data_IF_652523949228
#
_entry.id   IF_652523949228
#
_cell.length_a   1.000
_cell.length_b   1.000
_cell.length_c   1.000
_cell.angle_alpha   90.00
_cell.angle_beta   90.00
_cell.angle_gamma   90.00
#
_symmetry.space_group_name_H-M   'P 1'
#
loop_
_entity.id
_entity.type
_entity.pdbx_description
1 polymer ?
#
# COMPACT_ATOMS: atom_id res chain seq x y z
N UNK A 1 -7.74 17.10 -2.31
CA UNK A 1 -7.40 16.74 -0.73
C UNK A 1 -8.44 17.81 0.12
N UNK A 2 -8.75 17.61 1.08
CA UNK A 2 -10.01 18.53 2.13
C UNK A 2 -11.08 19.47 1.45
N UNK A 3 -11.71 18.95 0.40
CA UNK A 3 -12.86 19.54 0.06
C UNK A 3 -14.21 18.70 0.23
N UNK A 4 -14.62 18.66 2.07
CA UNK A 4 -15.96 17.67 2.44
C UNK A 4 -16.89 18.21 2.38
N UNK A 5 -16.91 20.02 1.58
CA UNK A 5 -18.23 20.68 1.95
C UNK A 5 -19.28 20.41 1.09
N UNK A 6 -20.70 19.98 1.47
CA UNK A 6 -22.04 19.34 1.16
C UNK A 6 -22.19 21.24 -0.37
N UNK A 7 -21.76 21.77 -0.50
CA UNK A 7 -21.53 23.17 -1.49
C UNK A 7 -20.81 22.90 -2.61
N UNK A 8 -19.84 21.70 -2.51
CA UNK A 8 -19.36 21.33 -3.84
C UNK A 8 -19.92 20.33 -4.27
N UNK A 9 -20.40 19.11 -3.40
CA UNK A 9 -21.51 18.32 -3.76
C UNK A 9 -22.68 18.38 -4.47
N UNK A 10 -23.07 19.92 -3.99
CA UNK A 10 -24.58 20.61 -4.86
C UNK A 10 -24.19 21.04 -5.84
N UNK A 11 -22.62 21.65 -5.61
CA UNK A 11 -22.40 22.33 -7.26
C UNK A 11 -22.04 20.73 -8.69
N UNK A 12 -21.28 19.85 -7.58
CA UNK A 12 -21.88 18.93 -8.29
C UNK A 12 -23.00 18.17 -9.20
N UNK A 13 -23.93 18.20 -8.36
CA UNK A 13 -25.15 17.92 -8.58
C UNK A 13 -26.11 18.36 -10.17
N UNK A 14 -25.60 20.00 -9.41
CA UNK A 14 -26.15 20.86 -10.31
C UNK A 14 -25.78 21.08 -11.84
N UNK A 15 -24.24 20.39 -12.02
CA UNK A 15 -23.58 20.30 -13.18
C UNK A 15 -24.00 18.56 -13.59
N UNK A 16 -24.30 17.72 -13.24
CA UNK A 16 -24.98 16.45 -13.24
C UNK A 16 -26.16 16.92 -14.51
N UNK A 17 -26.91 18.39 -14.90
CA UNK A 17 -27.92 18.07 -15.62
C UNK A 17 -27.30 18.43 -17.11
N UNK A 18 -25.78 19.02 -16.85
CA UNK A 18 -25.77 19.06 -18.90
C UNK A 18 -24.94 18.10 -19.61
N UNK A 19 -25.61 17.85 -20.45
CA UNK A 19 -24.76 17.00 -21.09
C UNK A 19 -23.54 17.00 -21.89
N UNK A 20 -21.88 16.17 -21.37
CA UNK A 20 -20.97 16.77 -21.92
C UNK A 20 -20.63 17.24 -23.73
N UNK A 21 -20.11 17.85 -23.82
CA UNK A 21 -19.92 18.43 -24.94
C UNK A 21 -19.36 17.94 -25.90
N UNK A 22 -18.57 16.93 -26.08
CA UNK A 22 -17.46 16.30 -26.49
C UNK A 22 -17.43 14.69 -26.67
N UNK A 23 -18.29 13.60 -25.42
CA UNK A 23 -17.44 12.68 -24.79
C UNK A 23 -19.37 11.81 -25.03
N UNK A 24 -19.26 10.78 -24.59
CA UNK A 24 -20.86 9.95 -24.53
C UNK A 24 -21.23 9.95 -23.03
N UNK A 25 -20.50 10.04 -21.86
CA UNK A 25 -20.13 9.70 -21.11
C UNK A 25 -19.43 11.23 -19.64
N UNK A 26 -20.48 11.87 -18.65
CA UNK A 26 -19.57 12.46 -18.10
C UNK A 26 -19.19 11.58 -16.55
N UNK A 27 -17.72 11.74 -16.70
CA UNK A 27 -17.45 10.54 -15.22
C UNK A 27 -17.48 11.43 -14.42
N UNK A 28 -17.47 11.22 -13.18
CA UNK A 28 -17.17 11.63 -11.74
C UNK A 28 -16.49 10.56 -10.94
N UNK A 29 -15.29 10.72 -10.65
CA UNK A 29 -14.33 9.72 -9.88
C UNK A 29 -14.47 11.23 -8.64
N UNK A 30 -14.61 10.14 -6.99
CA UNK A 30 -14.54 10.53 -5.79
C UNK A 30 -13.66 9.62 -4.90
N UNK A 31 -12.24 10.50 -5.16
CA UNK A 31 -11.56 9.68 -4.43
C UNK A 31 -11.51 9.65 -2.59
N UNK A 32 -10.96 8.74 -2.13
CA UNK A 32 -11.57 8.86 -0.52
C UNK A 32 -12.57 8.80 0.10
N UNK A 33 -13.44 8.31 -0.84
CA UNK A 33 -15.25 9.12 -0.64
C UNK A 33 -15.87 8.78 1.02
N UNK A 34 -15.36 8.15 1.90
CA UNK A 34 -15.58 7.98 3.27
C UNK A 34 -15.09 9.35 3.99
N UNK A 35 -14.53 10.12 3.20
CA UNK A 35 -14.24 11.71 3.90
C UNK A 35 -15.46 12.38 3.99
N UNK A 36 -16.50 12.32 2.87
CA UNK A 36 -17.47 13.15 2.51
C UNK A 36 -18.62 13.05 4.06
N UNK A 37 -19.07 14.46 4.34
CA UNK A 37 -19.74 14.29 5.41
C UNK A 37 -21.39 13.49 4.92
N UNK A 38 -22.54 13.10 5.75
CA UNK A 38 -23.31 12.68 5.55
C UNK A 38 -24.14 13.69 5.16
N UNK A 39 -24.66 14.72 5.17
CA UNK A 39 -24.96 15.96 4.28
C UNK A 39 -24.76 15.34 2.82
N UNK A 40 -23.19 15.65 2.28
CA UNK A 40 -23.49 15.67 1.35
C UNK A 40 -23.33 14.26 0.51
N UNK A 41 -23.34 13.10 1.32
CA UNK A 41 -23.86 11.71 1.04
C UNK A 41 -25.84 11.70 0.49
N UNK A 42 -26.02 12.33 1.44
CA UNK A 42 -27.42 12.82 1.63
C UNK A 42 -27.93 12.91 0.15
N UNK A 43 -26.90 14.16 -0.68
CA UNK A 43 -27.18 15.03 -1.55
C UNK A 43 -27.16 14.27 -2.62
N UNK A 44 -26.29 13.39 -2.64
CA UNK A 44 -25.82 12.58 -3.77
C UNK A 44 -26.76 11.38 -3.78
N UNK A 45 -27.98 11.15 -3.04
CA UNK A 45 -28.89 10.17 -2.57
C UNK A 45 -29.55 9.55 -4.20
N UNK A 46 -30.46 11.26 -4.27
CA UNK A 46 -31.39 11.45 -5.50
C UNK A 46 -30.90 10.96 -7.00
N UNK A 47 -29.63 11.46 -6.84
CA UNK A 47 -28.62 11.08 -8.11
C UNK A 47 -28.09 9.87 -8.66
N UNK A 48 -27.81 8.74 -7.32
CA UNK A 48 -27.66 7.76 -7.39
C UNK A 48 -28.71 6.93 -7.73
N UNK A 49 -29.98 7.37 -7.43
CA UNK A 49 -31.42 6.40 -7.46
C UNK A 49 -31.68 6.49 -8.48
N UNK A 50 -31.71 7.62 -9.47
CA UNK A 50 -31.99 7.76 -10.75
C UNK A 50 -30.77 8.79 -11.53
N UNK A 51 -29.81 8.01 -11.74
CA UNK A 51 -29.05 8.74 -12.82
C UNK A 51 -29.20 9.18 -14.22
N UNK A 52 -28.50 10.56 -14.36
CA UNK A 52 -28.69 10.32 -16.09
C UNK A 52 -28.05 9.53 -16.98
N UNK A 53 -28.72 8.98 -17.93
CA UNK A 53 -28.19 8.05 -18.95
C UNK A 53 -26.31 8.25 -19.15
N UNK A 54 -26.00 9.94 -19.40
CA UNK A 54 -24.76 9.87 -19.50
C UNK A 54 -23.44 10.43 -18.52
N UNK A 55 -24.29 10.16 -17.46
CA UNK A 55 -23.17 9.98 -16.57
C UNK A 55 -22.90 8.82 -15.36
N UNK A 56 -22.15 8.67 -15.04
CA UNK A 56 -21.28 7.67 -13.96
C UNK A 56 -20.39 7.87 -13.02
N UNK A 57 -20.47 7.82 -11.97
CA UNK A 57 -19.62 7.83 -10.81
C UNK A 57 -18.60 6.62 -10.32
N UNK A 58 -17.37 6.60 -10.04
CA UNK A 58 -16.72 6.11 -9.70
C UNK A 58 -16.50 6.58 -8.01
N UNK A 59 -16.69 5.36 -6.83
CA UNK A 59 -16.35 5.89 -5.76
C UNK A 59 -14.90 5.43 -5.31
N UNK A 60 -13.65 5.53 -4.69
CA UNK A 60 -12.83 4.83 -4.11
C UNK A 60 -12.68 4.91 -3.01
N UNK A 61 -12.66 4.01 -2.08
CA UNK A 61 -11.97 4.68 -0.53
C UNK A 61 -11.48 3.22 -0.03
N UNK A 62 -10.49 3.61 1.16
CA UNK A 62 -9.59 2.62 1.64
C UNK A 62 -10.42 1.48 2.84
N UNK A 63 -11.77 2.39 3.15
CA UNK A 63 -12.91 2.63 3.93
C UNK A 63 -14.37 2.01 3.89
N UNK A 64 -14.44 1.44 2.93
CA UNK A 64 -15.49 0.70 3.01
C UNK A 64 -16.79 0.92 4.01
N UNK A 65 -16.38 0.36 5.16
CA UNK A 65 -17.31 0.33 6.09
C UNK A 65 -17.99 1.58 6.55
N UNK A 66 -17.38 2.97 6.69
CA UNK A 66 -17.44 4.09 6.50
C UNK A 66 -19.04 4.81 5.65
N UNK A 67 -18.62 3.86 4.55
CA UNK A 67 -19.63 4.59 3.67
C UNK A 67 -21.16 4.40 4.16
N UNK A 68 -22.59 5.02 3.52
CA UNK A 68 -23.74 4.80 4.09
C UNK A 68 -24.04 3.43 3.59
N UNK A 69 -24.60 3.05 4.15
CA UNK A 69 -25.67 1.09 3.39
C UNK A 69 -26.71 2.09 2.49
N UNK A 70 -27.05 2.83 2.40
CA UNK A 70 -27.90 3.83 1.50
C UNK A 70 -27.36 3.68 0.13
N UNK A 71 -25.91 4.50 0.52
CA UNK A 71 -25.11 4.54 -0.69
C UNK A 71 -24.35 3.42 -1.54
N UNK A 72 -24.09 2.25 -0.74
CA UNK A 72 -23.45 0.96 -1.12
C UNK A 72 -24.24 0.28 -2.01
N UNK A 73 -25.82 0.14 -1.50
CA UNK A 73 -27.03 -0.44 -2.08
C UNK A 73 -27.37 -0.03 -3.64
N UNK A 74 -26.83 1.27 -3.67
CA UNK A 74 -26.84 1.38 -5.03
C UNK A 74 -25.78 1.69 -6.27
N UNK A 75 -24.71 1.72 -5.42
CA UNK A 75 -23.45 1.34 -6.16
C UNK A 75 -22.75 -0.56 -6.40
N UNK A 76 -22.07 -0.42 -7.90
CA UNK A 76 -21.63 -2.34 -7.97
C UNK A 76 -20.21 -2.27 -6.80
N UNK A 77 -19.94 -3.22 -6.37
CA UNK A 77 -18.90 -3.06 -5.07
C UNK A 77 -17.63 -3.91 -5.69
N UNK A 78 -16.50 -3.22 -6.03
CA UNK A 78 -15.54 -3.76 -6.60
C UNK A 78 -14.20 -3.70 -5.88
N UNK A 79 -13.67 -4.86 -5.03
CA UNK A 79 -12.77 -4.97 -4.37
C UNK A 79 -11.22 -5.41 -5.38
N UNK A 80 -10.27 -4.46 -4.74
CA UNK A 80 -9.19 -4.33 -5.05
C UNK A 80 -8.10 -5.06 -3.97
N UNK A 81 -7.77 -6.40 -4.61
CA UNK A 81 -6.01 -7.08 -3.85
C UNK A 81 -5.08 -6.31 -3.53
N UNK A 82 -4.66 -6.53 -2.84
CA UNK A 82 -2.98 -6.51 -2.83
C UNK A 82 -2.13 -7.16 -4.34
N UNK A 83 -1.28 -6.53 -4.51
CA UNK A 83 -0.54 -7.01 -6.12
C UNK A 83 0.42 -8.63 -5.44
N UNK A 84 0.48 -9.29 -5.93
CA UNK A 84 1.84 -10.29 -5.45
C UNK A 84 2.79 -10.02 -5.84
N UNK A 85 3.94 -9.74 -4.91
CA UNK A 85 5.30 -9.16 -4.74
C UNK A 85 6.03 -10.36 -6.00
N UNK A 86 6.06 -11.45 -6.63
CA UNK A 86 6.66 -11.50 -7.99
C UNK A 86 6.14 -10.52 -9.21
N UNK A 87 4.94 -10.29 -9.23
CA UNK A 87 3.92 -9.84 -10.23
C UNK A 87 4.57 -8.32 -10.13
N UNK A 88 4.66 -7.93 -8.86
CA UNK A 88 5.26 -6.12 -8.97
C UNK A 88 6.73 -6.16 -9.18
N UNK A 89 7.61 -7.36 -9.04
CA UNK A 89 8.94 -7.27 -9.23
C UNK A 89 9.35 -7.76 -10.62
N UNK A 90 8.35 -8.44 -11.29
CA UNK A 90 8.32 -8.65 -12.94
C UNK A 90 8.11 -7.21 -13.55
N UNK A 91 7.03 -6.58 -12.98
CA UNK A 91 6.72 -5.27 -13.61
C UNK A 91 7.95 -4.32 -13.26
N UNK A 92 8.47 -4.03 -12.52
CA UNK A 92 9.76 -3.00 -11.95
C UNK A 92 10.41 -3.56 -12.81
N UNK A 93 10.63 -4.41 -13.17
CA UNK A 93 11.82 -5.50 -14.17
C UNK A 93 11.92 -4.96 -15.30
N UNK A 94 10.44 -4.91 -15.89
CA UNK A 94 10.33 -4.67 -17.35
C UNK A 94 10.20 -3.09 -17.72
N UNK A 95 9.98 -2.20 -16.67
CA UNK A 95 9.76 -0.64 -16.19
C UNK A 95 12.16 -0.62 -16.39
N UNK A 96 12.52 -1.13 -15.83
CA UNK A 96 13.69 -0.72 -15.80
C UNK A 96 14.58 -0.97 -16.86
N UNK A 97 14.32 -2.07 -17.90
CA UNK A 97 14.23 -2.66 -19.16
C UNK A 97 14.13 -1.81 -20.59
N UNK A 98 12.73 -0.81 -19.89
CA UNK A 98 12.47 -0.03 -20.91
C UNK A 98 13.02 1.38 -21.19
N UNK A 99 13.72 2.11 -19.52
CA UNK A 99 14.63 3.06 -19.32
C UNK A 99 15.96 3.09 -19.20
N UNK A 100 16.34 1.34 -19.76
CA UNK A 100 17.68 0.90 -19.64
C UNK A 100 18.64 1.08 -18.29
N UNK A 101 18.04 1.09 -17.67
CA UNK A 101 18.21 1.15 -16.13
C UNK A 101 18.72 -0.15 -15.34
N UNK A 102 20.01 -0.46 -15.11
CA UNK A 102 19.98 -1.79 -14.09
C UNK A 102 20.16 -1.63 -12.98
N UNK A 103 19.69 -2.93 -12.44
CA UNK A 103 18.98 -2.94 -11.29
C UNK A 103 19.16 -4.28 -10.74
N UNK A 104 19.43 -5.18 -9.41
CA UNK A 104 20.03 -6.64 -9.47
C UNK A 104 18.49 -7.09 -9.35
N UNK A 105 17.94 -8.35 -9.53
CA UNK A 105 16.83 -8.66 -9.19
C UNK A 105 16.07 -9.35 -7.86
N UNK A 106 17.11 -9.01 -7.13
CA UNK A 106 17.03 -9.13 -5.54
C UNK A 106 17.08 -7.51 -4.83
N UNK A 107 17.18 -6.92 -5.27
CA UNK A 107 16.71 -5.25 -4.56
C UNK A 107 15.33 -5.20 -5.17
N UNK A 108 14.99 -5.92 -6.91
CA UNK A 108 13.58 -5.39 -6.81
C UNK A 108 12.21 -6.53 -6.19
N UNK A 109 12.99 -7.52 -5.75
CA UNK A 109 12.24 -8.30 -4.85
C UNK A 109 11.93 -7.94 -3.57
N UNK A 110 13.25 -7.41 -3.00
CA UNK A 110 12.88 -6.53 -1.37
C UNK A 110 12.42 -5.11 -1.80
N UNK A 111 12.28 -4.48 -2.88
CA UNK A 111 11.18 -3.17 -2.84
C UNK A 111 9.75 -3.80 -2.83
N UNK A 112 9.40 -4.72 -3.91
CA UNK A 112 8.60 -5.56 -4.04
C UNK A 112 7.79 -5.86 -2.64
N UNK A 113 8.75 -6.90 -1.68
CA UNK A 113 8.37 -6.79 -0.59
C UNK A 113 7.89 -5.99 0.56
N UNK A 114 8.66 -5.00 0.57
CA UNK A 114 8.50 -3.63 1.59
C UNK A 114 7.63 -2.89 0.65
N UNK A 115 6.99 -2.41 -0.38
CA UNK A 115 5.65 -1.81 -1.30
C UNK A 115 4.47 -2.67 -0.46
N UNK A 116 4.51 -3.97 0.41
CA UNK A 116 3.24 -4.32 0.82
C UNK A 116 1.90 -4.62 -0.37
N UNK A 117 2.89 -4.88 -1.73
CA UNK A 117 1.54 -5.18 -2.80
C UNK A 117 0.57 -3.66 -2.89
N UNK A 118 1.10 -2.50 -3.15
CA UNK A 118 1.15 -1.50 -3.86
C UNK A 118 2.11 -1.36 -4.76
N UNK A 119 1.61 -1.08 -5.96
CA UNK A 119 2.52 -0.36 -7.15
C UNK A 119 2.69 0.54 -7.01
N UNK A 120 1.63 1.59 -6.77
CA UNK A 120 2.55 2.58 -6.53
C UNK A 120 3.81 3.02 -5.47
N UNK A 121 3.55 2.15 -4.22
CA UNK A 121 4.57 2.61 -3.23
C UNK A 121 5.92 2.06 -3.44
N UNK A 122 5.75 0.64 -4.37
CA UNK A 122 6.89 0.16 -5.02
C UNK A 122 7.72 1.12 -6.10
N UNK A 123 6.72 1.56 -7.08
CA UNK A 123 7.88 2.40 -7.86
C UNK A 123 8.00 3.81 -7.38
N UNK A 124 7.33 4.44 -5.78
CA UNK A 124 8.22 5.13 -5.55
C UNK A 124 9.15 4.98 -4.84
N UNK A 125 9.76 4.03 -3.86
CA UNK A 125 10.76 3.43 -3.51
C UNK A 125 11.80 3.38 -5.04
N UNK A 126 11.36 2.20 -5.63
CA UNK A 126 12.21 2.34 -7.04
C UNK A 126 12.74 3.49 -7.52
N UNK A 127 11.76 4.67 -7.81
CA UNK A 127 12.23 5.80 -8.31
C UNK A 127 13.01 6.36 -7.03
N UNK A 128 12.69 6.83 -5.92
CA UNK A 128 14.03 7.32 -5.17
C UNK A 128 15.51 6.41 -4.87
N UNK A 129 15.52 4.87 -5.09
CA UNK A 129 16.28 4.58 -5.27
C UNK A 129 17.55 4.58 -6.46
N UNK A 130 16.79 4.89 -7.49
CA UNK A 130 17.30 5.16 -8.60
C UNK A 130 17.78 6.54 -9.15
N UNK A 131 17.15 7.91 -8.36
CA UNK A 131 17.09 9.30 -8.16
C UNK A 131 18.86 9.41 -7.53
N UNK A 132 18.69 8.47 -6.87
CA UNK A 132 20.53 8.53 -5.72
C UNK A 132 21.65 7.72 -6.22
N UNK A 133 20.69 6.62 -7.07
CA UNK A 133 22.21 5.85 -7.45
C UNK A 133 22.92 5.89 -8.55
N UNK A 134 22.87 7.16 -9.22
CA UNK A 134 23.37 7.58 -10.72
C UNK A 134 23.71 6.54 -11.43
N UNK A 135 23.14 5.99 -11.44
CA UNK A 135 23.25 4.81 -12.78
C UNK A 135 23.83 3.39 -12.44
N UNK A 136 24.23 3.41 -11.19
CA UNK A 136 24.48 1.66 -10.76
C UNK A 136 24.26 1.62 -9.08
N UNK A 137 23.10 0.83 -8.78
CA UNK A 137 22.75 0.88 -7.52
C UNK A 137 23.42 0.11 -6.65
N UNK A 138 23.57 0.90 -5.61
CA UNK A 138 24.49 -0.20 -4.79
C UNK A 138 23.13 -1.11 -3.58
N UNK A 139 23.72 -2.62 -3.43
CA UNK A 139 22.87 -3.10 -2.52
C UNK A 139 23.08 -2.88 -1.47
N UNK A 140 24.08 -2.37 -0.91
CA UNK A 140 23.65 -1.68 0.60
C UNK A 140 23.39 -0.24 0.77
N UNK A 141 22.96 0.39 -0.66
CA UNK A 141 21.98 1.50 -0.35
C UNK A 141 20.57 0.85 -0.49
N UNK A 142 20.38 0.49 -1.06
CA UNK A 142 18.68 -0.21 -1.27
C UNK A 142 18.81 -0.87 0.51
N UNK A 143 19.15 -1.40 0.45
CA UNK A 143 19.13 -2.31 2.42
C UNK A 143 18.95 -0.93 3.25
N UNK A 144 19.69 -0.13 2.77
CA UNK A 144 19.32 0.76 4.31
C UNK A 144 18.18 1.81 3.76
N UNK A 145 17.95 2.22 2.47
CA UNK A 145 16.88 3.16 2.25
C UNK A 145 15.14 2.22 2.35
N UNK A 146 15.60 0.89 2.40
CA UNK A 146 14.12 0.08 2.71
C UNK A 146 14.20 -0.21 4.20
N UNK A 147 15.02 0.50 5.05
CA UNK A 147 14.82 0.05 6.12
C UNK A 147 15.52 -1.23 6.74
N UNK A 148 15.81 -2.05 5.53
CA UNK A 148 16.24 -3.71 5.69
C UNK A 148 16.93 -3.67 7.34
N UNK A 149 15.98 -4.28 8.30
CA UNK A 149 16.54 -4.81 9.56
C UNK A 149 17.33 -5.52 8.78
N UNK A 150 18.71 -5.83 9.62
CA UNK A 150 19.70 -7.38 9.50
C UNK A 150 19.01 -8.65 10.16
N UNK A 151 18.35 -9.23 9.18
CA UNK A 151 17.77 -10.14 9.82
C UNK A 151 18.74 -11.19 10.76
N UNK A 152 20.17 -10.78 10.42
CA UNK A 152 20.47 -11.32 11.98
C UNK A 152 20.47 -10.98 12.82
N UNK A 153 19.95 -9.81 13.50
CA UNK A 153 19.56 -9.26 14.61
C UNK A 153 17.97 -10.09 15.08
N UNK A 154 17.42 -10.46 14.22
CA UNK A 154 15.92 -11.20 13.90
C UNK A 154 16.15 -12.44 14.91
N UNK A 155 17.52 -13.10 13.85
CA UNK A 155 17.74 -14.48 14.18
C UNK A 155 18.50 -14.81 15.60
N UNK A 156 19.05 -13.65 16.26
CA UNK A 156 20.19 -13.57 17.77
C UNK A 156 19.01 -13.36 18.15
N UNK A 157 18.02 -12.76 18.53
CA UNK A 157 16.96 -12.56 19.66
C UNK A 157 16.28 -13.67 19.15
N UNK A 158 15.73 -14.45 18.16
CA UNK A 158 15.15 -15.43 18.57
C UNK A 158 16.00 -16.48 19.16
N UNK A 159 17.18 -16.75 19.08
CA UNK A 159 17.92 -17.72 19.70
C UNK A 159 18.00 -17.45 20.92
N UNK A 160 18.36 -16.01 21.25
CA UNK A 160 18.59 -15.99 22.68
C UNK A 160 17.42 -16.13 23.69
N UNK A 161 16.56 -15.60 23.13
CA UNK A 161 14.55 -16.23 23.54
C UNK A 161 14.29 -17.41 23.63
N UNK A 162 14.66 -18.43 22.80
CA UNK A 162 14.85 -19.76 22.49
C UNK A 162 15.73 -20.72 24.01
N UNK A 163 16.67 -19.47 23.84
CA UNK A 163 17.52 -20.21 25.12
C UNK A 163 17.56 -19.82 26.50
N UNK A 164 17.02 -19.05 26.31
CA UNK A 164 16.06 -18.16 27.80
C UNK A 164 17.21 -17.15 28.74
N UNK A 165 18.11 -16.49 27.46
CA UNK A 165 19.28 -15.70 27.94
C UNK A 165 18.43 -14.56 27.69
N UNK A 166 17.98 -13.94 29.07
CA UNK A 166 17.69 -12.85 29.36
C UNK A 166 18.48 -11.24 28.50
N UNK A 167 19.93 -11.70 28.93
CA UNK A 167 20.87 -10.85 28.81
C UNK A 167 21.17 -10.40 27.66
N UNK A 168 20.90 -11.30 26.66
CA UNK A 168 21.45 -11.39 25.07
C UNK A 168 20.06 -10.54 24.40
N UNK A 169 18.60 -10.99 24.82
CA UNK A 169 17.82 -10.60 24.29
C UNK A 169 17.52 -9.22 24.43
N UNK A 170 17.75 -9.05 26.18
CA UNK A 170 17.71 -7.30 25.94
C UNK A 170 18.70 -6.31 24.90
N UNK A 171 19.93 -7.15 24.84
CA UNK A 171 21.00 -6.23 24.93
C UNK A 171 20.71 -6.35 22.79
N UNK A 172 20.10 -7.18 22.37
CA UNK A 172 19.67 -7.46 20.85
C UNK A 172 18.40 -5.93 20.66
N UNK A 173 17.51 -5.91 21.65
CA UNK A 173 16.25 -4.80 21.87
C UNK A 173 17.16 -3.64 21.81
N UNK A 174 18.21 -3.62 22.53
CA UNK A 174 19.12 -2.21 22.48
C UNK A 174 19.53 -1.41 21.74
N UNK A 175 20.22 -2.80 21.13
CA UNK A 175 20.86 -2.88 19.47
C UNK A 175 20.15 -1.85 18.89
N UNK A 176 19.11 -2.15 18.31
CA UNK A 176 17.75 -1.95 17.76
C UNK A 176 17.34 -0.71 17.80
N UNK A 177 17.23 -0.44 18.98
CA UNK A 177 16.86 1.47 19.97
C UNK A 177 17.67 1.63 19.34
N UNK A 178 19.08 1.61 19.65
CA UNK A 178 20.34 2.25 19.75
C UNK A 178 20.32 3.38 18.25
N UNK A 179 20.11 1.91 17.12
CA UNK A 179 20.54 2.46 16.29
C UNK A 179 19.34 3.18 15.16
N UNK A 180 18.65 3.86 15.65
CA UNK A 180 16.91 4.85 15.69
C UNK A 180 16.31 3.71 15.17
N UNK A 181 15.88 2.53 14.37
CA UNK A 181 15.27 1.83 13.99
C UNK A 181 13.53 2.47 14.53
N UNK A 182 12.36 1.79 13.73
CA UNK A 182 11.33 1.80 14.04
C UNK A 182 10.97 0.80 14.62
N UNK A 183 10.78 1.11 16.30
CA UNK A 183 10.27 -0.33 16.83
C UNK A 183 8.99 -0.98 16.43
N UNK A 184 8.10 -0.26 15.80
CA UNK A 184 7.15 -0.60 15.62
C UNK A 184 7.06 -1.70 14.26
N UNK A 185 8.28 -1.24 12.85
CA UNK A 185 8.40 -1.91 11.66
C UNK A 185 9.07 -3.20 12.70
N UNK A 186 9.90 -3.09 13.21
CA UNK A 186 10.63 -4.25 14.64
C UNK A 186 9.89 -5.29 15.00
N UNK A 187 8.75 -4.58 15.49
CA UNK A 187 7.72 -5.54 16.57
C UNK A 187 7.06 -6.25 15.04
N UNK A 188 6.81 -5.53 13.92
CA UNK A 188 6.04 -6.30 12.82
C UNK A 188 6.80 -7.38 11.98
N UNK A 189 8.08 -7.46 12.12
CA UNK A 189 9.17 -8.05 11.37
C UNK A 189 9.64 -9.40 12.66
N UNK A 190 9.75 -8.91 13.58
CA UNK A 190 9.73 -10.06 14.59
C UNK A 190 8.48 -11.15 14.67
N UNK A 191 7.26 -10.72 14.50
CA UNK A 191 5.89 -11.54 14.57
C UNK A 191 6.21 -12.08 13.45
N UNK A 192 6.21 -11.69 11.61
CA UNK A 192 6.48 -11.68 11.09
C UNK A 192 7.40 -13.40 10.58
N UNK A 193 8.82 -13.05 11.49
CA UNK A 193 9.85 -14.34 11.75
C UNK A 193 9.26 -15.33 12.54
N UNK A 194 8.94 -15.12 13.68
CA UNK A 194 8.11 -15.87 14.44
C UNK A 194 7.43 -17.22 13.91
N UNK A 195 6.42 -16.52 12.91
CA UNK A 195 5.09 -16.68 12.33
C UNK A 195 6.03 -17.91 11.00
N UNK A 196 7.58 -17.60 10.62
CA UNK A 196 7.96 -18.52 9.69
C UNK A 196 8.64 -19.37 9.97
N UNK A 197 9.39 -19.51 11.37
CA UNK A 197 9.79 -20.76 12.17
C UNK A 197 9.06 -21.50 12.85
N UNK A 198 7.50 -20.94 12.93
CA UNK A 198 6.52 -22.02 13.48
C UNK A 198 6.30 -22.96 12.13
N UNK A 199 5.89 -22.22 10.86
CA UNK A 199 5.43 -22.57 9.52
C UNK A 199 6.28 -23.79 8.93
N UNK A 200 7.84 -23.31 9.32
CA UNK A 200 9.12 -24.15 8.91
C UNK A 200 8.82 -25.37 9.80
N UNK A 201 8.62 -24.92 10.68
CA UNK A 201 8.74 -26.31 12.33
C UNK A 201 7.57 -27.18 12.13
N UNK A 202 6.61 -27.11 11.54
CA UNK A 202 4.99 -27.93 10.90
C UNK A 202 5.74 -28.31 9.84
N UNK A 203 6.24 -28.14 9.09
CA UNK A 203 6.49 -28.39 7.70
C UNK A 203 5.75 -28.00 6.57
N UNK A 204 4.82 -26.91 6.91
CA UNK A 204 3.75 -26.46 6.06
C UNK A 204 3.98 -25.65 5.31
N UNK A 205 5.87 -24.87 5.37
CA UNK A 205 6.23 -24.25 4.36
C UNK A 205 7.39 -24.01 4.27
N UNK A 206 8.22 -25.73 3.61
CA UNK A 206 9.46 -25.46 3.79
C UNK A 206 10.64 -24.35 3.36
N UNK A 207 9.95 -23.73 1.93
CA UNK A 207 10.39 -22.83 1.51
C UNK A 207 10.48 -21.48 2.04
N UNK A 208 10.23 -21.27 3.31
CA UNK A 208 10.28 -19.51 3.66
C UNK A 208 11.69 -19.44 4.49
#
# INVERSE_FOLDING_TARGET
>A
ASNNSVDQVRELRDNIRYMPAHSRFKIYIIDEVHMLSIAAFNALLKTLEEPPSHVMFFFATTEAHKIPITILSRCQRHELKRIDPTAVSEHMEALCRKEAVSIASDNLRAIARESGGSMRDALSLLDQILACGGGQVDDSYVTSLLGGMDRQVLFDLSEATFAGDISRTLAAIDTVFNNGQDLKRFYTDLLLHFRHLMLIKMEARPDL
#
